data_IF_428295364342
#
_entry.id   IF_428295364342
#
_cell.length_a   1.000
_cell.length_b   1.000
_cell.length_c   1.000
_cell.angle_alpha   90.00
_cell.angle_beta   90.00
_cell.angle_gamma   90.00
#
_symmetry.space_group_name_H-M   'P 1'
#
loop_
_entity.id
_entity.type
_entity.pdbx_description
1 polymer ?
#
# COMPACT_ATOMS: atom_id res chain seq x y z
N UNK A 1 1.58 31.81 34.06
CA UNK A 1 2.53 31.50 32.59
C UNK A 1 2.93 30.34 32.60
N UNK A 2 3.73 29.73 33.51
CA UNK A 2 4.22 28.11 33.92
C UNK A 2 3.10 27.58 33.47
N UNK A 3 1.78 27.47 34.40
CA UNK A 3 0.75 26.41 34.30
C UNK A 3 0.58 26.55 33.02
N UNK A 4 0.21 27.69 32.07
CA UNK A 4 -0.72 27.55 31.33
C UNK A 4 0.32 27.16 29.90
N UNK A 5 1.67 26.83 29.73
CA UNK A 5 2.55 26.26 29.37
C UNK A 5 2.27 24.87 29.34
N UNK A 6 2.07 24.32 30.71
CA UNK A 6 2.18 22.64 30.73
C UNK A 6 1.37 22.37 30.19
N UNK A 7 0.06 23.36 30.28
CA UNK A 7 -1.53 22.48 30.27
C UNK A 7 -1.49 22.73 28.50
N UNK A 8 -0.96 23.48 28.17
CA UNK A 8 -0.61 23.53 26.88
C UNK A 8 0.40 22.39 25.93
N UNK A 9 1.15 21.83 26.57
CA UNK A 9 1.88 20.89 26.37
C UNK A 9 1.16 19.49 26.45
N UNK A 10 0.81 19.00 27.37
CA UNK A 10 -0.33 18.09 27.48
C UNK A 10 -1.64 18.15 26.70
N UNK A 11 -1.71 19.15 26.43
CA UNK A 11 -3.26 19.14 25.03
C UNK A 11 -2.70 19.12 24.05
N UNK A 12 -1.79 19.18 23.16
CA UNK A 12 -0.91 18.70 21.95
C UNK A 12 0.14 17.71 21.89
N UNK A 13 0.25 17.05 23.05
CA UNK A 13 1.04 15.52 23.05
C UNK A 13 -0.64 14.68 23.15
N UNK A 14 -1.44 14.96 23.77
CA UNK A 14 -2.64 13.90 23.92
C UNK A 14 -2.95 14.33 22.31
N UNK A 15 -3.69 15.09 21.72
CA UNK A 15 -3.61 15.38 20.08
C UNK A 15 -2.83 14.48 19.24
N UNK A 16 -1.82 14.59 19.36
CA UNK A 16 -0.67 13.81 18.96
C UNK A 16 -0.66 12.35 19.01
N UNK A 17 -0.78 11.98 20.17
CA UNK A 17 -0.97 10.59 20.46
C UNK A 17 -2.46 10.25 19.68
N UNK A 18 -3.29 11.05 19.92
CA UNK A 18 -4.91 10.53 19.33
C UNK A 18 -4.32 10.52 17.87
N UNK A 19 -3.65 11.53 17.19
CA UNK A 19 -3.35 11.31 15.86
C UNK A 19 -2.57 10.01 15.21
N UNK A 20 -1.44 9.93 16.05
CA UNK A 20 -0.56 8.19 16.00
C UNK A 20 -1.40 7.07 15.88
N UNK A 21 -2.74 7.14 17.04
CA UNK A 21 -2.94 5.56 17.19
C UNK A 21 -3.88 5.67 15.89
N UNK A 22 -4.64 7.26 15.20
CA UNK A 22 -5.76 6.79 14.29
C UNK A 22 -4.78 6.18 13.21
N UNK A 23 -3.53 6.46 12.59
CA UNK A 23 -2.63 6.22 11.70
C UNK A 23 -2.23 5.22 11.77
N UNK A 24 -1.78 4.78 12.83
CA UNK A 24 -1.01 3.03 13.20
C UNK A 24 -2.86 2.09 12.77
N UNK A 25 -3.74 2.68 13.27
CA UNK A 25 -4.82 1.45 13.24
C UNK A 25 -5.50 1.56 11.79
N UNK A 26 -5.11 2.71 10.79
CA UNK A 26 -5.15 2.66 9.43
C UNK A 26 -4.41 1.96 8.68
N UNK A 27 -3.01 1.96 9.15
CA UNK A 27 -2.01 1.06 8.48
C UNK A 27 -2.39 -0.38 8.76
N UNK A 28 -2.72 -0.75 10.04
CA UNK A 28 -2.83 -2.04 10.58
C UNK A 28 -3.64 -2.48 9.74
N UNK A 29 -5.05 -1.84 9.17
CA UNK A 29 -5.98 -2.30 9.01
C UNK A 29 -5.92 -2.47 7.10
N UNK A 30 -5.25 -1.87 7.10
CA UNK A 30 -4.89 -1.52 5.55
C UNK A 30 -3.88 -3.31 5.31
N UNK A 31 -2.95 -3.49 6.86
CA UNK A 31 -2.35 -4.67 6.80
C UNK A 31 -3.23 -5.98 6.80
N UNK A 32 -3.57 -5.67 7.98
CA UNK A 32 -5.27 -7.06 8.21
C UNK A 32 -5.87 -7.48 6.69
N UNK A 33 -5.89 -6.08 5.97
CA UNK A 33 -6.77 -6.69 4.35
C UNK A 33 -6.16 -7.05 3.70
N UNK A 34 -4.74 -6.74 3.16
CA UNK A 34 -3.41 -7.39 2.43
C UNK A 34 -2.81 -8.65 2.70
N UNK A 35 -3.28 -9.44 4.06
CA UNK A 35 -2.65 -10.33 4.93
C UNK A 35 -3.98 -11.35 4.39
N UNK A 36 -5.46 -10.89 4.93
CA UNK A 36 -6.47 -12.07 4.24
C UNK A 36 -6.65 -12.29 2.95
N UNK A 37 -6.60 -11.07 2.08
CA UNK A 37 -6.12 -11.24 0.48
C UNK A 37 -5.11 -12.03 0.12
N UNK A 38 -4.07 -11.93 1.04
CA UNK A 38 -2.80 -13.18 0.67
C UNK A 38 -3.33 -14.74 0.94
N UNK A 39 -3.91 -14.73 1.83
CA UNK A 39 -3.98 -15.62 2.21
C UNK A 39 -5.22 -16.56 1.97
N UNK A 40 -6.17 -15.82 0.64
CA UNK A 40 -7.66 -16.36 0.52
C UNK A 40 -6.97 -17.65 -0.90
N UNK A 41 -7.35 -18.60 -0.64
CA UNK A 41 -7.25 -20.29 -1.41
C UNK A 41 -7.77 -19.97 -2.51
N UNK A 42 -8.81 -18.74 -3.27
CA UNK A 42 -9.45 -18.54 -4.30
C UNK A 42 -7.97 -17.74 -5.07
N UNK A 43 -7.60 -17.00 -4.22
CA UNK A 43 -6.75 -16.05 -5.50
C UNK A 43 -5.22 -16.99 -5.02
N UNK A 44 -4.64 -17.28 -4.55
CA UNK A 44 -3.94 -18.78 -4.17
C UNK A 44 -3.86 -19.23 -5.63
N UNK A 45 -5.23 -20.49 -5.72
CA UNK A 45 -5.33 -21.34 -6.64
C UNK A 45 -5.37 -20.86 -8.16
N UNK A 46 -5.67 -19.03 -8.19
CA UNK A 46 -5.47 -18.62 -9.63
C UNK A 46 -3.95 -18.21 -9.84
N UNK A 47 -3.29 -17.98 -8.56
CA UNK A 47 -1.86 -17.15 -8.87
C UNK A 47 -1.00 -18.77 -9.26
N UNK A 48 -1.60 -20.07 -8.34
CA UNK A 48 -0.76 -20.95 -8.95
C UNK A 48 -1.09 -21.48 -10.02
N UNK A 49 -2.12 -21.23 -10.98
CA UNK A 49 -2.16 -21.55 -12.16
C UNK A 49 -1.26 -20.16 -13.21
N UNK A 50 -1.49 -19.31 -12.86
CA UNK A 50 -0.75 -18.30 -13.38
C UNK A 50 0.98 -18.33 -13.55
N UNK A 51 1.38 -18.97 -12.73
CA UNK A 51 2.61 -20.01 -13.06
C UNK A 51 2.87 -20.68 -13.86
N UNK A 52 2.40 -21.03 -14.62
CA UNK A 52 2.39 -21.48 -16.20
C UNK A 52 2.36 -20.73 -17.01
N UNK A 53 1.67 -19.71 -17.47
CA UNK A 53 1.21 -18.57 -18.07
C UNK A 53 2.46 -17.75 -18.66
N UNK A 54 2.68 -17.30 -20.06
CA UNK A 54 3.85 -17.11 -20.56
C UNK A 54 3.44 -16.21 -21.93
N UNK A 55 2.25 -15.55 -21.55
CA UNK A 55 1.49 -14.55 -22.85
C UNK A 55 2.29 -13.55 -22.49
N UNK A 56 2.35 -12.79 -23.87
CA UNK A 56 2.70 -11.47 -24.12
C UNK A 56 1.35 -10.21 -23.57
N UNK A 57 0.40 -10.80 -23.16
CA UNK A 57 -0.67 -9.92 -22.32
C UNK A 57 -0.76 -10.54 -21.11
N UNK A 58 -1.68 -9.75 -20.27
CA UNK A 58 -1.93 -9.27 -19.25
C UNK A 58 -2.81 -10.93 -18.95
N UNK A 59 -2.85 -11.55 -18.47
CA UNK A 59 -2.98 -13.17 -18.03
C UNK A 59 -4.99 -12.74 -17.75
N UNK A 60 -5.36 -11.51 -16.92
CA UNK A 60 -6.84 -11.22 -16.63
C UNK A 60 -7.53 -10.45 -17.73
N UNK A 61 -6.64 -10.01 -18.66
CA UNK A 61 -7.15 -9.50 -19.78
C UNK A 61 -7.81 -10.77 -20.68
N UNK A 62 -7.08 -11.94 -20.75
CA UNK A 62 -7.72 -12.94 -21.78
C UNK A 62 -8.29 -13.83 -20.81
N UNK A 63 -7.84 -13.58 -19.57
CA UNK A 63 -9.27 -14.70 -18.98
C UNK A 63 -10.40 -13.43 -18.08
N UNK A 64 -11.01 -13.26 -18.43
CA UNK A 64 -11.97 -12.28 -18.19
C UNK A 64 -12.71 -12.81 -16.44
N UNK A 65 -13.10 -13.95 -16.95
CA UNK A 65 -14.24 -14.81 -15.82
C UNK A 65 -13.67 -15.00 -14.76
N UNK A 66 -12.08 -15.11 -14.67
CA UNK A 66 -11.27 -15.23 -13.77
C UNK A 66 -10.99 -13.52 -12.77
N UNK A 67 -11.15 -12.66 -13.69
CA UNK A 67 -10.72 -11.43 -13.78
C UNK A 67 -12.25 -11.10 -12.91
N UNK A 68 -12.74 -11.61 -13.23
CA UNK A 68 -14.23 -10.95 -13.32
C UNK A 68 -14.81 -11.35 -11.30
N UNK A 69 -14.06 -12.56 -10.97
CA UNK A 69 -14.46 -13.69 -9.98
C UNK A 69 -13.15 -12.87 -8.51
N UNK A 70 -12.09 -12.66 -8.90
CA UNK A 70 -11.21 -11.84 -8.31
C UNK A 70 -11.65 -10.64 -8.08
N UNK A 71 -12.29 -9.85 -8.62
CA UNK A 71 -12.49 -8.46 -8.76
C UNK A 71 -13.35 -8.06 -7.41
N UNK A 72 -14.43 -9.47 -7.79
CA UNK A 72 -15.81 -9.40 -7.01
C UNK A 72 -15.50 -9.81 -5.41
N UNK A 73 -14.43 -10.57 -5.44
CA UNK A 73 -13.77 -10.80 -3.81
C UNK A 73 -12.74 -9.26 -3.12
N UNK A 74 -12.81 -8.44 -4.33
CA UNK A 74 -11.39 -7.41 -4.08
C UNK A 74 -12.57 -5.96 -3.46
N UNK A 75 -13.70 -5.86 -4.03
CA UNK A 75 -14.65 -5.42 -4.38
C UNK A 75 -15.31 -5.27 -2.79
N UNK A 76 -15.46 -6.69 -2.01
CA UNK A 76 -15.96 -6.72 -0.79
C UNK A 76 -14.83 -6.03 0.27
N UNK A 77 -13.91 -6.04 0.24
CA UNK A 77 -13.28 -5.32 0.95
C UNK A 77 -13.04 -3.51 0.77
N UNK A 78 -12.98 -3.15 -0.43
CA UNK A 78 -13.32 -1.89 -0.86
C UNK A 78 -14.58 -1.11 -0.03
N UNK A 79 -15.58 -1.92 -0.59
CA UNK A 79 -16.85 -1.51 0.18
C UNK A 79 -16.90 -1.26 1.65
N UNK A 80 -15.97 -1.62 2.31
CA UNK A 80 -16.27 -1.62 3.46
C UNK A 80 -15.33 -0.26 4.40
N UNK A 81 -14.49 -0.21 3.66
CA UNK A 81 -13.20 1.12 4.04
C UNK A 81 -13.03 2.16 2.75
N UNK A 82 -13.30 2.84 3.43
CA UNK A 82 -13.61 4.30 2.70
C UNK A 82 -12.46 4.88 2.37
N UNK A 83 -10.87 4.84 3.33
CA UNK A 83 -9.91 5.17 3.28
C UNK A 83 -9.22 4.51 1.92
N UNK A 84 -9.07 3.16 1.65
CA UNK A 84 -8.55 2.35 0.26
C UNK A 84 -8.75 3.20 -0.73
N UNK A 85 -7.91 3.28 -1.26
CA UNK A 85 -7.81 3.91 -2.80
C UNK A 85 -7.66 2.76 -3.86
N UNK A 86 -6.93 1.62 -4.01
CA UNK A 86 -7.30 0.83 -4.33
C UNK A 86 -6.40 -0.61 -4.25
N UNK A 87 -6.88 -1.73 -4.58
CA UNK A 87 -6.47 -2.89 -4.23
C UNK A 87 -6.15 -3.70 -5.01
N UNK A 88 -5.03 -4.02 -5.07
CA UNK A 88 -4.23 -4.69 -6.69
C UNK A 88 -3.53 -6.04 -6.35
N UNK A 89 -3.46 -7.05 -7.42
CA UNK A 89 -2.88 -8.25 -7.03
C UNK A 89 -1.79 -8.40 -8.18
N UNK A 90 -0.73 -8.83 -8.27
CA UNK A 90 0.34 -8.47 -9.19
C UNK A 90 1.50 -9.77 -9.47
N UNK A 91 1.96 -10.79 -9.92
CA UNK A 91 3.13 -11.33 -9.85
C UNK A 91 4.25 -10.78 -10.70
N UNK A 92 5.43 -11.37 -10.51
CA UNK A 92 6.92 -11.09 -11.06
C UNK A 92 6.74 -10.77 -12.46
N UNK A 93 5.47 -11.94 -13.73
CA UNK A 93 5.83 -11.54 -14.87
C UNK A 93 4.58 -10.20 -15.35
N UNK A 94 4.45 -9.62 -14.35
CA UNK A 94 3.50 -7.94 -15.02
C UNK A 94 2.05 -8.04 -14.96
N UNK A 95 1.45 -9.75 -14.36
CA UNK A 95 -0.20 -10.35 -15.34
C UNK A 95 -0.34 -9.25 -13.65
N UNK A 96 -1.35 -8.76 -13.92
CA UNK A 96 -1.97 -7.60 -13.07
C UNK A 96 -3.60 -7.67 -12.97
N UNK A 97 -4.40 -7.16 -12.01
CA UNK A 97 -5.64 -7.16 -11.70
C UNK A 97 -5.85 -6.27 -10.52
N UNK A 98 -7.08 -5.60 -10.49
CA UNK A 98 -7.18 -4.75 -9.09
C UNK A 98 -8.59 -4.34 -9.41
N UNK A 99 -9.18 -3.42 -7.85
CA UNK A 99 -10.15 -2.95 -7.81
C UNK A 99 -10.35 -1.79 -7.49
N UNK A 100 -10.90 -0.45 -7.61
CA UNK A 100 -10.85 0.73 -6.94
C UNK A 100 -10.38 2.47 -8.05
N UNK A 101 -9.58 3.07 -7.68
CA UNK A 101 -10.01 4.12 -8.88
C UNK A 101 -9.14 3.76 -10.25
N UNK A 102 -9.71 3.72 -11.17
CA UNK A 102 -9.36 3.45 -12.27
C UNK A 102 -7.62 3.83 -12.97
N UNK A 103 -7.10 2.95 -13.82
CA UNK A 103 -6.11 2.76 -13.63
C UNK A 103 -5.55 2.36 -15.55
N UNK A 104 -4.93 3.25 -16.19
CA UNK A 104 -4.61 2.54 -17.43
C UNK A 104 -3.53 1.64 -17.59
N UNK A 105 -3.81 0.18 -17.48
CA UNK A 105 -3.13 -0.42 -17.53
C UNK A 105 -3.07 -1.06 -18.91
N UNK A 106 -1.79 -0.77 -19.93
CA UNK A 106 -1.62 -1.32 -21.48
C UNK A 106 -1.93 -2.23 -21.19
N UNK A 107 -2.56 -2.82 -22.57
CA UNK A 107 -3.01 -4.34 -22.90
C UNK A 107 -1.82 -5.33 -22.40
N UNK A 108 -0.41 -4.54 -22.99
CA UNK A 108 1.00 -5.53 -23.45
C UNK A 108 1.44 -5.32 -21.97
N UNK A 109 2.03 -6.35 -21.47
CA UNK A 109 3.20 -5.85 -20.23
C UNK A 109 4.22 -5.16 -20.44
N UNK A 110 4.21 -4.78 -21.92
CA UNK A 110 5.49 -4.30 -21.42
C UNK A 110 4.79 -2.58 -21.63
N UNK A 111 3.70 -2.28 -21.72
CA UNK A 111 3.09 -1.04 -21.40
C UNK A 111 3.17 -0.90 -20.17
N UNK A 112 2.97 -1.49 -19.08
CA UNK A 112 3.08 -0.82 -17.63
C UNK A 112 3.00 0.24 -17.21
N UNK A 113 2.98 1.08 -16.54
CA UNK A 113 2.88 2.66 -16.44
C UNK A 113 4.29 2.54 -15.68
N UNK A 114 4.50 1.81 -14.78
CA UNK A 114 5.60 1.45 -14.01
C UNK A 114 6.31 0.00 -13.95
N UNK A 115 7.05 -0.37 -14.38
CA UNK A 115 7.27 -2.10 -14.59
C UNK A 115 8.12 -2.00 -13.38
N UNK A 116 8.97 -0.95 -12.87
CA UNK A 116 9.76 -1.53 -11.95
C UNK A 116 9.54 -1.78 -10.44
N UNK A 117 8.05 -1.21 -9.85
CA UNK A 117 7.62 -2.07 -8.89
C UNK A 117 6.99 -3.52 -8.75
N UNK A 118 7.26 -4.06 -9.68
CA UNK A 118 7.77 -5.55 -9.67
C UNK A 118 8.94 -6.25 -9.44
N UNK A 119 9.80 -5.35 -9.67
CA UNK A 119 11.23 -6.09 -9.55
C UNK A 119 11.51 -5.29 -8.31
N UNK A 120 11.12 -4.35 -7.53
CA UNK A 120 11.49 -3.50 -6.53
C UNK A 120 11.13 -4.21 -5.26
N UNK A 121 9.90 -4.80 -5.59
CA UNK A 121 8.75 -5.42 -4.29
C UNK A 121 9.30 -6.78 -4.22
N UNK A 122 9.64 -7.41 -5.36
CA UNK A 122 10.34 -8.89 -5.65
C UNK A 122 11.78 -8.89 -4.63
N UNK A 123 12.47 -7.73 -5.10
CA UNK A 123 14.12 -7.32 -3.88
C UNK A 123 13.90 -6.94 -2.82
N UNK A 124 12.68 -6.66 -2.49
CA UNK A 124 12.55 -6.37 -1.00
C UNK A 124 12.17 -7.52 -0.25
N UNK A 125 10.74 -8.67 -0.54
CA UNK A 125 10.72 -9.65 0.39
C UNK A 125 12.18 -10.49 -0.01
N UNK A 126 12.68 -10.61 -0.86
CA UNK A 126 13.86 -11.73 -1.29
C UNK A 126 14.81 -11.30 0.09
N UNK A 127 14.99 -10.46 0.64
CA UNK A 127 15.80 -9.34 1.81
C UNK A 127 15.23 -9.62 2.75
N UNK A 128 13.88 -9.77 3.11
CA UNK A 128 13.52 -10.11 4.24
C UNK A 128 12.82 -11.34 4.26
N UNK A 129 13.06 -12.13 3.62
CA UNK A 129 13.44 -13.93 3.25
C UNK A 129 11.22 -14.14 3.53
N UNK A 130 10.62 -13.51 3.08
CA UNK A 130 9.60 -13.26 2.72
C UNK A 130 8.14 -13.36 4.25
N UNK A 131 8.91 -12.85 5.09
CA UNK A 131 8.24 -12.31 6.24
C UNK A 131 7.16 -10.86 6.30
N UNK A 132 6.79 -10.57 6.30
CA UNK A 132 6.24 -9.74 6.97
C UNK A 132 5.28 -8.85 5.72
N UNK A 133 5.07 -7.72 6.17
CA UNK A 133 4.36 -6.67 5.12
C UNK A 133 5.25 -5.67 4.52
N UNK A 134 5.92 -4.91 3.57
CA UNK A 134 6.45 -3.98 2.94
C UNK A 134 5.00 -2.97 2.77
N UNK A 135 5.90 -1.54 3.80
CA UNK A 135 5.36 -0.66 4.16
C UNK A 135 6.04 0.37 2.93
N UNK A 136 5.17 0.82 1.65
CA UNK A 136 6.01 1.68 0.85
C UNK A 136 5.16 3.47 0.49
N UNK A 137 5.69 3.98 0.96
CA UNK A 137 4.81 5.66 0.26
C UNK A 137 5.51 6.00 -1.20
N UNK A 138 5.12 6.26 -2.22
CA UNK A 138 4.83 6.61 -3.38
C UNK A 138 4.76 8.52 -3.60
N UNK A 139 5.72 9.24 -3.93
CA UNK A 139 5.44 10.47 -4.07
C UNK A 139 4.53 10.80 -5.59
N UNK A 140 3.90 9.82 -6.11
CA UNK A 140 2.95 9.63 -7.08
C UNK A 140 2.68 7.91 -7.32
N UNK A 141 1.46 8.07 -7.30
CA UNK A 141 0.36 6.70 -7.27
C UNK A 141 1.36 6.24 -8.80
N UNK A 142 2.09 5.00 -8.65
CA UNK A 142 2.55 4.17 -9.60
C UNK A 142 2.10 3.82 -11.02
N UNK A 143 0.60 3.93 -10.53
CA UNK A 143 -0.37 3.48 -12.09
C UNK A 143 -1.30 4.77 -12.80
N UNK A 144 -0.80 5.44 -11.98
CA UNK A 144 -1.28 6.59 -12.49
C UNK A 144 -0.22 8.26 -12.67
N UNK A 145 -0.81 8.31 -13.72
CA UNK A 145 0.19 9.73 -14.12
C UNK A 145 -0.20 10.84 -13.24
N UNK A 146 -1.19 10.75 -12.16
CA UNK A 146 -1.86 12.14 -11.17
C UNK A 146 -0.22 12.18 -9.81
N UNK A 147 0.05 13.14 -9.79
CA UNK A 147 1.26 13.16 -8.52
C UNK A 147 0.07 13.25 -7.50
N UNK A 148 -0.02 12.40 -7.02
CA UNK A 148 -0.74 11.72 -5.60
C UNK A 148 -0.21 10.69 -5.14
N UNK A 149 0.34 11.16 -4.33
CA UNK A 149 0.98 10.48 -2.84
C UNK A 149 0.43 9.27 -2.40
N UNK A 150 0.49 8.19 -2.40
CA UNK A 150 0.00 6.93 -1.74
C UNK A 150 1.07 6.15 -0.81
N UNK A 151 0.34 5.75 0.25
CA UNK A 151 0.66 4.60 1.18
C UNK A 151 -0.04 3.65 0.59
N UNK A 152 1.07 2.05 0.60
CA UNK A 152 0.63 1.03 -0.33
C UNK A 152 1.28 0.24 0.58
N UNK A 153 0.53 -0.86 1.13
CA UNK A 153 1.13 -2.22 2.10
C UNK A 153 0.49 -3.30 1.11
N UNK A 154 2.12 -4.07 1.03
CA UNK A 154 2.17 -4.74 0.29
C UNK A 154 2.63 -6.60 1.51
N UNK A 155 1.77 -7.60 0.31
CA UNK A 155 2.18 -8.61 1.01
C UNK A 155 2.33 -9.77 0.05
N UNK A 156 2.93 -10.56 0.22
CA UNK A 156 3.27 -11.92 -0.40
C UNK A 156 2.15 -13.32 -0.76
N UNK A 157 1.69 -13.40 -1.85
CA UNK A 157 0.52 -14.51 -2.03
C UNK A 157 1.58 -15.86 -2.04
N UNK A 158 1.70 -16.61 -1.36
CA UNK A 158 2.64 -17.63 -0.97
C UNK A 158 1.80 -19.28 -1.10
N UNK A 159 2.17 -20.13 -1.74
CA UNK A 159 1.23 -21.22 -1.52
C UNK A 159 1.85 -22.39 -0.26
N UNK A 160 1.34 -22.37 0.44
CA UNK A 160 1.72 -22.94 1.52
C UNK A 160 1.80 -24.62 1.31
N UNK A 161 1.41 -25.03 0.23
CA UNK A 161 1.26 -26.98 0.57
C UNK A 161 2.41 -27.17 0.11
N UNK A 162 3.58 -26.25 -0.57
CA UNK A 162 5.15 -26.36 -0.80
C UNK A 162 6.05 -26.02 0.50
N UNK A 163 6.86 -26.89 0.63
CA UNK A 163 8.41 -26.65 1.43
C UNK A 163 9.49 -26.58 0.69
N UNK A 164 9.75 -25.55 0.84
CA UNK A 164 9.91 -24.20 1.15
C UNK A 164 8.41 -23.56 0.23
N UNK A 165 7.67 -22.61 0.97
CA UNK A 165 6.48 -21.94 0.60
C UNK A 165 7.09 -20.99 -0.48
N UNK A 166 6.45 -20.92 -1.88
CA UNK A 166 6.92 -20.62 -3.07
C UNK A 166 5.97 -19.45 -3.29
N UNK A 167 6.86 -18.06 -3.19
CA UNK A 167 6.08 -16.55 -3.42
C UNK A 167 5.19 -16.81 -5.17
N UNK A 168 4.04 -16.77 -4.96
CA UNK A 168 3.35 -16.60 -6.40
C UNK A 168 3.32 -15.45 -6.74
N UNK A 169 3.06 -14.10 -5.76
CA UNK A 169 2.74 -13.16 -6.25
C UNK A 169 2.62 -12.10 -5.26
N UNK A 170 1.48 -10.84 -5.44
CA UNK A 170 1.81 -9.80 -4.16
C UNK A 170 -0.04 -9.39 -4.31
N UNK A 171 0.04 -9.10 -2.97
CA UNK A 171 -1.75 -8.34 -2.96
C UNK A 171 -0.74 -6.68 -2.14
N UNK A 172 -1.53 -5.85 -2.95
CA UNK A 172 -0.74 -4.35 -2.63
C UNK A 172 -2.25 -3.56 -2.20
N UNK A 173 -2.04 -3.08 -1.10
CA UNK A 173 -3.29 -2.01 -0.78
C UNK A 173 -2.93 -0.86 -0.64
N UNK A 174 -3.23 0.12 -1.36
CA UNK A 174 -3.49 1.19 -1.24
C UNK A 174 -3.97 2.39 -0.10
N UNK A 175 -4.20 3.46 0.19
CA UNK A 175 -4.48 4.56 1.20
C UNK A 175 -4.43 5.51 0.64
N UNK A 176 -5.71 6.27 0.92
CA UNK A 176 -5.00 7.33 0.26
C UNK A 176 -4.91 8.45 1.41
N UNK A 177 -3.61 9.21 0.83
CA UNK A 177 -2.99 9.99 2.16
C UNK A 177 -3.49 11.49 2.37
N UNK A 178 -5.01 11.52 2.07
CA UNK A 178 -5.63 12.73 2.31
C UNK A 178 -6.28 12.23 3.10
N UNK A 179 -6.61 11.63 3.85
CA UNK A 179 -7.11 10.66 5.30
C UNK A 179 -6.32 11.37 6.03
N UNK A 180 -4.74 10.86 6.15
CA UNK A 180 -4.17 11.59 6.61
C UNK A 180 -3.73 13.31 7.30
N UNK A 181 -3.63 13.56 5.97
CA UNK A 181 -3.85 15.41 5.94
C UNK A 181 -5.11 15.97 6.65
N UNK A 182 -6.02 15.37 6.65
CA UNK A 182 -7.17 15.66 7.56
C UNK A 182 -6.92 16.12 8.65
N UNK A 183 -6.00 14.91 9.34
CA UNK A 183 -5.66 14.63 11.20
C UNK A 183 -4.34 15.78 11.28
N UNK A 184 -3.95 16.06 10.60
CA UNK A 184 -2.69 17.19 10.36
C UNK A 184 -3.23 18.51 10.93
N UNK A 185 -4.31 18.81 10.04
CA UNK A 185 -5.15 20.18 10.10
C UNK A 185 -5.99 20.50 11.70
N UNK A 186 -5.75 19.15 12.76
CA UNK A 186 -6.23 19.37 14.13
C UNK A 186 -5.44 20.18 14.84
N UNK A 187 -3.76 20.04 14.06
CA UNK A 187 -2.81 20.86 14.90
C UNK A 187 -2.67 21.93 14.86
N UNK A 188 -3.77 23.01 14.08
CA UNK A 188 -3.34 23.84 13.58
C UNK A 188 -2.05 24.33 12.48
N UNK A 189 -2.43 25.39 11.66
CA UNK A 189 -1.76 26.07 10.49
C UNK A 189 -0.32 26.18 10.74
N UNK A 190 0.10 26.58 12.04
CA UNK A 190 1.54 26.81 12.24
C UNK A 190 2.20 25.06 12.25
N UNK A 191 1.77 24.24 12.82
CA UNK A 191 2.46 23.08 13.26
C UNK A 191 2.69 22.52 12.16
N UNK A 192 3.97 21.43 11.86
CA UNK A 192 4.53 20.95 10.88
C UNK A 192 4.62 19.49 11.56
N UNK A 193 4.36 18.53 10.90
CA UNK A 193 4.08 17.27 11.32
C UNK A 193 4.40 16.16 10.54
N UNK A 194 5.79 14.87 11.30
CA UNK A 194 6.03 14.19 9.89
C UNK A 194 5.64 13.06 10.45
N UNK A 195 5.04 11.75 9.74
CA UNK A 195 5.23 10.66 9.92
C UNK A 195 6.54 10.11 9.24
N UNK A 196 6.79 8.67 10.66
CA UNK A 196 8.57 8.60 9.91
C UNK A 196 8.71 6.92 10.13
N UNK A 197 8.96 6.21 9.18
CA UNK A 197 8.96 5.09 9.28
C UNK A 197 10.10 5.10 10.06
N UNK A 198 10.15 4.90 11.10
CA UNK A 198 11.17 3.76 12.33
C UNK A 198 11.98 3.08 12.09
N UNK A 199 12.16 2.15 11.11
CA UNK A 199 12.73 0.64 10.68
C UNK A 199 13.61 1.54 9.37
N UNK A 200 13.28 2.38 8.53
CA UNK A 200 14.16 2.46 7.18
C UNK A 200 14.37 4.16 7.51
N UNK A 201 13.92 4.75 8.44
CA UNK A 201 14.88 6.49 8.70
C UNK A 201 13.93 7.11 7.47
N UNK A 202 12.87 7.09 7.45
CA UNK A 202 12.27 7.68 5.96
C UNK A 202 10.70 8.85 6.51
N UNK A 203 10.77 9.59 6.21
CA UNK A 203 9.53 10.74 6.17
C UNK A 203 8.35 10.25 5.25
N UNK A 204 7.99 9.24 5.55
CA UNK A 204 6.23 9.03 5.22
C UNK A 204 5.56 9.80 4.64
N UNK A 205 5.37 10.91 5.34
CA UNK A 205 4.57 11.85 5.09
C UNK A 205 4.86 13.06 6.07
N UNK A 206 4.54 14.32 5.25
CA UNK A 206 4.55 15.63 5.66
C UNK A 206 3.44 16.42 6.17
N UNK A 207 3.19 17.12 6.93
CA UNK A 207 1.83 17.83 6.88
C UNK A 207 2.46 19.13 7.07
N UNK A 208 1.65 19.80 6.00
CA UNK A 208 2.12 21.36 6.49
C UNK A 208 3.05 22.02 6.09
N UNK A 209 4.38 20.99 5.95
CA UNK A 209 5.73 21.21 5.78
C UNK A 209 6.17 21.16 4.50
N UNK A 210 7.06 23.10 3.86
CA UNK A 210 7.70 23.33 2.72
C UNK A 210 8.76 22.89 2.92
N UNK A 211 9.69 22.15 3.64
CA UNK A 211 10.77 21.53 4.03
C UNK A 211 11.30 20.23 3.02
N UNK A 212 12.12 21.05 2.47
CA UNK A 212 13.32 18.80 2.18
C UNK A 212 13.19 18.06 3.31
N UNK A 213 13.37 16.77 2.79
CA UNK A 213 13.37 15.82 3.78
C UNK A 213 14.55 15.54 4.11
N UNK A 214 16.09 16.01 3.57
CA UNK A 214 17.29 16.50 3.86
C UNK A 214 17.09 17.40 5.13
N UNK A 215 16.04 18.48 5.32
CA UNK A 215 16.03 18.74 5.99
C UNK A 215 15.55 19.02 7.53
N UNK A 216 14.65 17.70 7.46
CA UNK A 216 14.23 16.82 9.04
C UNK A 216 15.14 15.90 9.95
N UNK A 217 16.08 15.36 9.24
CA UNK A 217 17.04 14.64 9.57
C UNK A 217 17.76 15.01 10.61
N UNK A 218 18.06 16.39 10.74
CA UNK A 218 18.72 17.20 11.78
C UNK A 218 17.91 16.91 13.41
#
# INVERSE_FOLDING_TARGET
IKTQTIEFEDQVDTQLQGITSQIDNTLQLADDIALQIAANFQIIDVFNKLQGYHGKKNYFVENTDVDYTIKQHLISYMLKQNILKRISLFNSNQDITYVGKAVDFGYLKKDCPNPDIFTDTQSYFADQKGKGSLFRVDSSDPYMREISPTISVLREIKNYQLIPSECLGYAQVQIQIDSFARLGKLLGKETECFVLDQKNDHVLYSFQSNRKESEIKT
#
